data_IF_797477172954
#
_entry.id   IF_797477172954
#
_cell.length_a   1.000
_cell.length_b   1.000
_cell.length_c   1.000
_cell.angle_alpha   90.00
_cell.angle_beta   90.00
_cell.angle_gamma   90.00
#
_symmetry.space_group_name_H-M   'P 1'
#
loop_
_entity.id
_entity.type
_entity.pdbx_description
1 polymer ?
#
# COMPACT_ATOMS: atom_id res chain seq x y z
N UNK A 1 -21.54 9.10 -22.24
CA UNK A 1 -19.98 8.71 -21.93
C UNK A 1 -19.36 9.73 -21.06
N UNK A 2 -19.77 9.94 -19.93
CA UNK A 2 -19.75 11.13 -18.70
C UNK A 2 -19.86 10.83 -17.25
N UNK A 3 -19.89 9.39 -17.19
CA UNK A 3 -19.85 8.62 -15.56
C UNK A 3 -18.22 8.90 -14.70
N UNK A 4 -17.33 8.32 -15.77
CA UNK A 4 -15.84 8.50 -15.54
C UNK A 4 -15.16 9.71 -14.92
N UNK A 5 -15.45 10.89 -15.62
CA UNK A 5 -14.94 12.41 -15.05
C UNK A 5 -15.66 12.48 -13.64
N UNK A 6 -16.95 11.98 -13.17
CA UNK A 6 -17.61 12.77 -12.06
C UNK A 6 -16.27 11.71 -10.37
N UNK A 7 -15.95 10.63 -11.18
CA UNK A 7 -15.60 9.85 -9.73
C UNK A 7 -14.11 10.20 -9.49
N UNK A 8 -13.43 10.81 -10.74
CA UNK A 8 -11.94 11.35 -10.92
C UNK A 8 -12.17 12.97 -9.82
N UNK A 9 -13.18 13.64 -9.97
CA UNK A 9 -13.29 15.02 -9.42
C UNK A 9 -13.41 14.65 -7.98
N UNK A 10 -14.39 13.84 -7.95
CA UNK A 10 -14.74 13.41 -5.87
C UNK A 10 -13.76 12.73 -5.31
N UNK A 11 -12.91 12.43 -5.55
CA UNK A 11 -11.78 12.08 -5.46
C UNK A 11 -11.02 13.13 -5.65
N UNK A 12 -10.83 13.89 -5.61
CA UNK A 12 -10.12 15.06 -5.90
C UNK A 12 -10.33 16.11 -4.69
N UNK A 13 -11.87 16.52 -4.63
CA UNK A 13 -12.46 17.29 -3.39
C UNK A 13 -12.27 16.58 -2.33
N UNK A 14 -12.35 15.63 -2.20
CA UNK A 14 -11.76 15.30 -0.73
C UNK A 14 -10.96 14.93 -0.07
N UNK A 15 -9.31 15.82 -0.59
CA UNK A 15 -8.08 15.74 0.41
C UNK A 15 -7.72 17.07 0.84
N UNK A 16 -8.87 17.90 0.82
CA UNK A 16 -8.75 19.09 1.69
C UNK A 16 -9.02 19.39 3.20
N UNK A 17 -7.78 18.62 3.70
CA UNK A 17 -7.44 18.74 5.14
C UNK A 17 -6.32 18.77 5.39
N UNK A 18 -5.76 19.79 4.46
CA UNK A 18 -4.14 20.15 4.21
C UNK A 18 -3.57 20.82 5.60
N UNK A 19 -3.24 20.37 6.98
CA UNK A 19 -2.41 20.25 7.64
C UNK A 19 -1.01 20.85 7.07
N UNK A 20 -0.53 21.84 7.02
CA UNK A 20 0.67 22.55 6.74
C UNK A 20 1.97 21.55 7.11
N UNK A 21 2.67 20.89 6.42
CA UNK A 21 3.71 20.60 6.89
C UNK A 21 4.92 21.04 6.32
N UNK A 22 5.50 21.33 7.66
CA UNK A 22 6.71 22.43 8.34
C UNK A 22 7.80 21.16 7.21
N UNK A 23 8.22 21.27 6.02
CA UNK A 23 9.27 20.69 5.57
C UNK A 23 10.09 21.05 5.51
N UNK A 24 10.65 20.51 7.21
CA UNK A 24 12.38 20.77 8.17
C UNK A 24 13.03 19.70 7.59
N UNK A 25 13.99 20.46 6.26
CA UNK A 25 15.20 19.56 6.07
C UNK A 25 15.61 18.40 6.47
N UNK A 26 15.99 18.88 7.87
CA UNK A 26 17.05 18.69 9.02
C UNK A 26 15.79 17.19 9.66
N UNK A 27 14.85 17.39 9.47
CA UNK A 27 14.10 16.32 10.02
C UNK A 27 13.20 15.42 9.25
N UNK A 28 13.45 14.00 9.18
CA UNK A 28 12.84 12.99 8.73
C UNK A 28 11.58 13.01 9.00
N UNK A 29 10.81 13.56 7.83
CA UNK A 29 8.97 13.77 7.79
C UNK A 29 8.42 12.26 8.13
N UNK A 30 7.88 12.78 9.28
CA UNK A 30 6.83 11.69 10.02
C UNK A 30 5.99 11.38 9.17
N UNK A 31 5.55 9.86 9.35
CA UNK A 31 4.13 9.13 8.33
C UNK A 31 3.01 9.78 9.95
N UNK A 32 2.17 10.50 9.33
CA UNK A 32 0.86 10.27 9.28
C UNK A 32 -0.27 9.51 9.21
N UNK A 33 -1.43 9.34 9.90
CA UNK A 33 -2.77 8.66 9.52
C UNK A 33 -2.83 8.56 8.09
N UNK A 34 -3.19 9.96 7.35
CA UNK A 34 -3.54 10.28 6.47
C UNK A 34 -2.28 9.76 4.80
N UNK A 35 -1.08 10.25 5.38
CA UNK A 35 0.21 9.68 4.67
C UNK A 35 0.06 8.02 4.32
N UNK A 36 -0.44 7.26 5.36
CA UNK A 36 -0.56 5.74 5.72
C UNK A 36 -1.54 5.14 4.49
N UNK A 37 -2.47 6.17 4.87
CA UNK A 37 -3.99 5.52 3.73
C UNK A 37 -3.65 5.91 1.96
N UNK A 38 -3.02 7.02 2.10
CA UNK A 38 -2.50 7.38 1.22
C UNK A 38 -1.24 6.53 -0.10
N UNK A 39 -0.48 6.30 1.02
CA UNK A 39 0.54 5.39 0.76
C UNK A 39 -0.33 4.05 0.76
N UNK A 40 -0.45 3.42 1.39
CA UNK A 40 -1.27 2.11 1.62
C UNK A 40 -2.56 1.92 -0.63
N UNK A 41 -2.95 2.97 -0.40
CA UNK A 41 -3.55 3.02 -1.90
C UNK A 41 -2.94 3.19 -3.41
N UNK A 42 -1.51 3.97 -2.83
CA UNK A 42 -0.65 4.23 -4.11
C UNK A 42 0.06 2.76 -4.47
N UNK A 43 0.61 1.60 -3.48
CA UNK A 43 1.15 0.92 -3.67
C UNK A 43 0.25 -0.46 -4.40
N UNK A 44 -1.10 -0.54 -3.75
CA UNK A 44 -2.27 -1.28 -4.21
C UNK A 44 -2.19 -1.03 -5.56
N UNK A 45 -2.54 0.50 -5.79
CA UNK A 45 -2.42 0.43 -7.44
C UNK A 45 -1.60 0.27 -8.29
N UNK A 46 -0.23 0.43 -8.20
CA UNK A 46 0.54 0.31 -8.79
C UNK A 46 0.72 -1.27 -8.80
N UNK A 47 0.18 -2.01 -7.39
CA UNK A 47 0.48 -3.51 -7.86
C UNK A 47 2.07 -3.79 -7.62
N UNK A 48 2.44 -3.49 -6.41
CA UNK A 48 4.44 -3.13 -6.00
C UNK A 48 3.98 -4.91 -5.97
N UNK A 49 3.77 -5.82 -5.29
CA UNK A 49 3.58 -7.03 -5.40
C UNK A 49 3.69 -7.82 -6.59
N UNK A 50 3.56 -7.52 -7.78
CA UNK A 50 3.69 -8.23 -8.72
C UNK A 50 4.98 -7.50 -10.01
N UNK A 51 5.55 -6.60 -9.44
CA UNK A 51 7.04 -5.81 -9.75
C UNK A 51 7.98 -7.59 -10.00
N UNK A 52 8.18 -6.83 -11.31
CA UNK A 52 9.28 -8.14 -11.80
C UNK A 52 10.92 -7.69 -11.12
N UNK A 53 11.66 -9.14 -10.63
CA UNK A 53 12.75 -9.37 -10.45
C UNK A 53 13.67 -7.95 -11.34
N UNK A 54 14.59 -7.67 -9.69
CA UNK A 54 15.66 -6.25 -10.65
C UNK A 54 14.43 -4.72 -10.69
N UNK A 55 13.34 -4.85 -10.85
CA UNK A 55 12.57 -3.67 -10.87
C UNK A 55 12.55 -2.88 -9.69
N UNK A 56 12.39 -3.71 -8.73
CA UNK A 56 11.67 -3.35 -7.09
C UNK A 56 12.00 -1.98 -6.82
N UNK A 57 13.35 -1.23 -7.05
CA UNK A 57 13.97 -0.27 -6.80
C UNK A 57 13.40 0.88 -7.31
N UNK A 58 13.39 0.95 -8.86
CA UNK A 58 12.41 1.92 -9.96
C UNK A 58 10.84 2.10 -9.10
N UNK A 59 10.41 0.89 -8.72
CA UNK A 59 8.83 0.82 -8.52
C UNK A 59 8.83 1.11 -7.11
N UNK A 60 9.84 1.27 -6.50
CA UNK A 60 9.71 1.64 -4.66
C UNK A 60 9.83 3.46 -4.92
N UNK A 61 11.00 3.93 -5.61
CA UNK A 61 10.91 4.94 -6.09
C UNK A 61 10.01 5.97 -6.59
N UNK A 62 9.22 5.16 -7.19
CA UNK A 62 8.26 5.88 -8.31
C UNK A 62 6.40 5.97 -7.11
N UNK A 63 6.55 5.23 -6.12
CA UNK A 63 5.86 4.97 -4.78
C UNK A 63 6.11 6.72 -4.22
N UNK A 64 7.57 6.46 -3.79
CA UNK A 64 8.45 7.50 -3.03
C UNK A 64 7.50 9.00 -3.58
N UNK A 65 7.89 9.16 -4.77
CA UNK A 65 7.52 10.11 -6.03
C UNK A 65 6.12 10.62 -5.72
N UNK A 66 5.25 9.75 -5.85
CA UNK A 66 3.96 10.14 -5.46
C UNK A 66 3.17 10.44 -4.89
N UNK A 67 4.08 9.95 -3.73
CA UNK A 67 3.40 9.87 -2.22
C UNK A 67 3.82 11.31 -1.77
N UNK A 68 5.30 11.75 -2.30
CA UNK A 68 5.74 12.83 -1.84
C UNK A 68 5.31 14.54 -2.58
N UNK A 69 4.18 13.77 -3.92
CA UNK A 69 3.98 14.86 -4.29
C UNK A 69 2.23 15.08 -3.94
N UNK A 70 1.73 13.80 -3.22
CA UNK A 70 0.46 13.76 -2.67
C UNK A 70 0.30 14.59 -1.35
N UNK A 71 1.64 14.58 -0.65
CA UNK A 71 1.51 15.05 0.85
C UNK A 71 2.52 16.47 1.37
N UNK A 72 3.25 16.53 0.07
CA UNK A 72 4.06 17.21 0.23
C UNK A 72 5.36 16.60 1.01
N UNK A 73 5.80 16.50 0.90
CA UNK A 73 6.75 15.83 1.87
C UNK A 73 7.78 15.50 1.21
N UNK A 74 8.91 14.39 2.07
CA UNK A 74 10.24 14.24 1.34
C UNK A 74 10.84 12.79 2.25
N UNK A 75 9.58 11.53 1.63
CA UNK A 75 9.91 10.37 1.49
C UNK A 75 10.75 9.76 1.01
N UNK A 76 11.63 8.71 1.35
CA UNK A 76 12.45 8.13 0.76
C UNK A 76 12.21 6.68 0.40
N UNK A 77 12.33 6.05 -0.64
CA UNK A 77 12.06 5.09 -1.23
C UNK A 77 11.47 3.51 -0.34
N UNK A 78 13.12 4.19 0.74
CA UNK A 78 13.61 2.62 1.93
C UNK A 78 12.26 2.89 3.08
N UNK A 79 12.06 4.46 3.18
CA UNK A 79 11.51 4.42 4.34
C UNK A 79 9.45 4.31 3.98
N UNK A 80 9.45 4.43 2.71
CA UNK A 80 7.85 4.42 2.17
C UNK A 80 8.25 2.84 2.24
N UNK A 81 9.04 1.72 1.75
CA UNK A 81 8.94 0.24 1.93
C UNK A 81 8.76 -0.47 3.14
N UNK A 82 10.08 0.28 3.99
CA UNK A 82 9.86 -0.34 5.54
C UNK A 82 9.00 0.25 6.37
N UNK A 83 7.71 0.89 5.80
CA UNK A 83 7.04 1.82 6.37
C UNK A 83 5.31 0.46 6.11
N UNK A 84 5.45 -0.08 4.92
CA UNK A 84 4.65 -0.86 4.09
C UNK A 84 4.75 -1.81 4.95
N UNK A 85 5.95 -2.42 5.18
CA UNK A 85 6.59 -3.90 5.64
C UNK A 85 6.21 -3.67 6.97
N UNK A 86 6.05 -2.81 8.06
CA UNK A 86 6.08 -2.59 9.19
C UNK A 86 4.26 -2.85 9.69
N UNK A 87 3.59 -1.59 8.50
CA UNK A 87 2.38 -2.02 8.74
C UNK A 87 1.51 -3.34 8.40
N UNK A 88 2.00 -4.17 7.45
CA UNK A 88 1.59 -5.48 7.23
C UNK A 88 1.83 -6.23 8.78
N UNK A 89 3.21 -6.11 9.03
CA UNK A 89 3.40 -6.91 10.25
C UNK A 89 2.65 -6.87 11.22
N UNK A 90 2.57 -5.19 11.55
CA UNK A 90 1.76 -4.69 12.55
C UNK A 90 0.39 -5.46 12.65
N UNK A 91 -0.60 -5.21 11.66
CA UNK A 91 -1.82 -5.69 11.38
C UNK A 91 -1.93 -7.36 11.76
N UNK A 92 -1.19 -8.41 10.79
CA UNK A 92 -0.95 -9.64 11.49
C UNK A 92 -0.58 -10.04 12.67
N UNK A 93 0.06 -9.12 13.56
CA UNK A 93 0.15 -9.51 15.20
C UNK A 93 -1.30 -8.51 15.86
N UNK A 94 -1.51 -7.81 15.47
CA UNK A 94 -2.96 -6.98 15.79
C UNK A 94 -4.14 -8.34 15.37
N UNK A 95 -4.20 -8.57 14.24
CA UNK A 95 -5.43 -9.56 14.22
C UNK A 95 -4.85 -10.72 15.05
N UNK A 96 -3.90 -11.74 15.07
CA UNK A 96 -3.58 -12.34 15.25
C UNK A 96 -4.02 -12.38 17.50
N UNK A 97 -3.61 -11.56 17.89
CA UNK A 97 -4.08 -11.00 19.49
C UNK A 97 -5.44 -10.66 19.37
N UNK A 98 -6.49 -10.51 18.42
CA UNK A 98 -7.39 -9.35 18.73
C UNK A 98 -8.16 -11.10 18.57
N UNK A 99 -7.63 -12.48 17.89
CA UNK A 99 -8.50 -13.57 17.57
C UNK A 99 -8.54 -14.62 18.59
N UNK A 100 -7.48 -14.05 19.46
CA UNK A 100 -7.28 -15.01 20.52
C UNK A 100 -7.47 -14.73 21.67
N UNK A 101 -8.00 -13.49 22.00
CA UNK A 101 -8.41 -12.48 23.19
C UNK A 101 -9.93 -12.59 22.79
N UNK A 102 -10.85 -12.42 21.84
CA UNK A 102 -11.64 -12.42 21.97
C UNK A 102 -12.80 -13.30 21.06
N UNK A 103 -12.30 -14.40 20.70
CA UNK A 103 -12.18 -15.29 19.23
C UNK A 103 -12.44 -14.21 17.85
N UNK A 104 -12.60 -12.98 17.95
CA UNK A 104 -12.88 -12.20 16.54
C UNK A 104 -11.85 -11.17 15.83
N UNK A 105 -11.90 -11.31 14.56
CA UNK A 105 -10.40 -9.89 14.45
C UNK A 105 -10.72 -9.15 14.37
N UNK A 106 -11.88 -8.09 15.11
CA UNK A 106 -12.35 -6.68 14.44
C UNK A 106 -12.25 -5.66 15.26
N UNK A 107 -10.78 -4.80 14.47
CA UNK A 107 -10.91 -3.28 14.66
C UNK A 107 -11.06 -3.16 13.06
N UNK A 108 -11.66 -2.75 12.58
CA UNK A 108 -12.13 -1.52 10.90
C UNK A 108 -11.75 -0.36 11.69
N UNK A 109 -10.34 -0.24 11.11
CA UNK A 109 -10.15 1.41 10.52
C UNK A 109 -9.76 1.17 8.82
N UNK A 110 -10.27 2.47 8.01
CA UNK A 110 -9.99 2.61 6.82
C UNK A 110 -8.63 2.00 6.58
N UNK A 111 -7.62 2.12 7.00
CA UNK A 111 -6.26 1.45 6.87
C UNK A 111 -6.12 -0.05 6.56
N UNK A 112 -6.91 -0.71 7.69
CA UNK A 112 -6.84 -2.22 8.15
C UNK A 112 -7.31 -3.00 6.50
N UNK A 113 -8.43 -1.95 6.23
CA UNK A 113 -9.08 -2.37 5.28
C UNK A 113 -8.51 -3.01 3.70
N UNK A 114 -8.00 -1.57 3.96
CA UNK A 114 -6.86 -1.34 2.46
C UNK A 114 -5.73 -2.86 2.70
N UNK A 115 -5.17 -2.87 4.11
CA UNK A 115 -4.29 -3.30 4.03
C UNK A 115 -4.58 -4.66 3.66
N UNK A 116 -6.10 -5.32 3.87
CA UNK A 116 -6.66 -6.27 4.00
C UNK A 116 -6.72 -6.66 2.20
N UNK A 117 -7.49 -5.86 1.61
CA UNK A 117 -7.15 -5.99 0.08
C UNK A 117 -6.23 -6.06 -0.55
N UNK A 118 -4.91 -5.40 0.35
CA UNK A 118 -3.44 -5.26 -0.33
C UNK A 118 -3.32 -7.06 -0.24
N UNK A 119 -3.44 -7.23 0.81
CA UNK A 119 -3.16 -8.82 0.97
C UNK A 119 -3.52 -10.01 0.49
N UNK A 120 -4.88 -9.67 0.43
CA UNK A 120 -5.87 -10.20 -0.70
C UNK A 120 -5.39 -10.57 -2.39
N UNK A 121 -5.05 -9.44 -2.76
CA UNK A 121 -4.52 -9.32 -4.07
C UNK A 121 -3.23 -9.75 -4.17
N UNK A 122 -2.35 -9.81 -3.65
CA UNK A 122 -0.81 -9.88 -3.91
C UNK A 122 -1.18 -11.44 -3.41
N UNK A 123 -1.69 -11.95 -2.54
CA UNK A 123 -2.45 -13.57 -2.43
C UNK A 123 -2.84 -14.25 -3.66
N UNK A 124 -3.81 -13.64 -4.41
CA UNK A 124 -4.48 -13.95 -6.03
C UNK A 124 -3.26 -13.89 -7.33
N UNK A 125 -2.56 -13.31 -7.01
CA UNK A 125 -1.01 -12.93 -7.63
C UNK A 125 -0.41 -14.04 -7.51
N UNK A 126 0.28 -14.42 -6.46
CA UNK A 126 1.50 -15.44 -6.04
C UNK A 126 0.46 -16.82 -6.24
N UNK A 127 -0.68 -17.18 -6.11
CA UNK A 127 -1.47 -18.19 -6.58
C UNK A 127 -1.28 -18.07 -8.07
N UNK A 128 -1.63 -17.21 -8.71
CA UNK A 128 -1.30 -17.63 -10.15
C UNK A 128 0.09 -17.51 -10.73
N UNK A 129 1.09 -16.97 -10.27
CA UNK A 129 2.91 -17.47 -10.75
C UNK A 129 2.57 -18.71 -10.43
N UNK A 130 2.47 -19.38 -9.55
CA UNK A 130 2.91 -20.61 -8.64
C UNK A 130 1.92 -21.46 -9.82
N UNK A 131 0.66 -21.26 -10.35
CA UNK A 131 -0.02 -22.43 -11.49
C UNK A 131 1.04 -22.29 -12.69
N UNK A 132 1.03 -21.07 -12.87
CA UNK A 132 1.74 -21.32 -14.30
C UNK A 132 2.96 -21.98 -14.76
N UNK A 133 3.62 -21.90 -13.17
CA UNK A 133 5.18 -22.58 -13.11
C UNK A 133 4.78 -23.79 -13.21
N UNK A 134 3.75 -24.56 -12.40
CA UNK A 134 3.34 -25.75 -12.24
C UNK A 134 3.09 -26.14 -13.92
N UNK A 135 2.24 -25.52 -14.58
CA UNK A 135 1.95 -25.84 -15.81
C UNK A 135 3.02 -25.75 -16.54
N UNK A 136 3.37 -24.49 -16.84
CA UNK A 136 5.30 -24.89 -17.26
C UNK A 136 6.01 -26.12 -17.52
N UNK A 137 5.91 -26.73 -15.73
CA UNK A 137 6.72 -27.97 -15.01
C UNK A 137 6.40 -29.09 -15.64
N UNK A 138 4.98 -29.31 -15.86
CA UNK A 138 4.25 -30.61 -16.71
C UNK A 138 4.14 -30.26 -17.99
N UNK A 139 4.29 -29.45 -18.73
CA UNK A 139 4.46 -29.65 -19.99
C UNK A 139 5.79 -29.70 -20.93
N UNK A 140 6.78 -29.46 -19.82
CA UNK A 140 8.30 -30.04 -20.22
C UNK A 140 8.87 -31.16 -19.65
N UNK A 141 7.85 -31.86 -19.60
CA UNK A 141 7.96 -33.55 -19.24
C UNK A 141 7.29 -34.39 -19.80
#
# INVERSE_FOLDING_TARGET
>A
MTETRELEVLVRERLDDVRFRVVDPDKRSRFQGSDLIKLMRIVTHRKTYATPHGKGEEEWQAVADLLNEAVTASFSLRACRDKVTALLREHKRASAASRRASGIAERHTDISDLIEAYLQLKTRFDEQQRETKAKKTRKAK
#
